data_IF_697711730692
#
_entry.id   IF_697711730692
#
_cell.length_a   1.000
_cell.length_b   1.000
_cell.length_c   1.000
_cell.angle_alpha   90.00
_cell.angle_beta   90.00
_cell.angle_gamma   90.00
#
_symmetry.space_group_name_H-M   'P 1'
#
loop_
_entity.id
_entity.type
_entity.pdbx_description
1 polymer ?
#
# COMPACT_ATOMS: atom_id res chain seq x y z
N UNK A 1 -10.03 -5.01 -19.10
CA UNK A 1 -8.35 -4.88 -19.36
C UNK A 1 -8.01 -4.84 -18.11
N UNK A 2 -6.97 -5.55 -17.92
CA UNK A 2 -5.80 -5.65 -17.03
C UNK A 2 -5.10 -4.55 -16.69
N UNK A 3 -4.83 -3.66 -15.82
CA UNK A 3 -4.22 -2.93 -15.41
C UNK A 3 -3.36 -2.91 -14.61
N UNK A 4 -2.50 -4.56 -14.36
CA UNK A 4 -1.79 -4.38 -12.95
C UNK A 4 -0.37 -4.64 -13.50
N UNK A 5 0.59 -4.09 -12.88
CA UNK A 5 2.12 -3.89 -13.08
C UNK A 5 2.57 -5.23 -12.34
N UNK A 6 3.42 -5.25 -12.84
CA UNK A 6 4.22 -6.31 -11.58
C UNK A 6 5.39 -6.07 -12.05
N UNK A 7 6.15 -6.07 -10.73
CA UNK A 7 7.91 -5.56 -10.50
C UNK A 7 8.22 -6.75 -9.98
N UNK A 8 9.13 -7.80 -10.57
CA UNK A 8 9.91 -8.47 -10.15
C UNK A 8 10.33 -8.90 -8.62
N UNK A 9 11.23 -7.62 -8.18
CA UNK A 9 11.79 -7.62 -6.83
C UNK A 9 10.74 -7.37 -6.04
N UNK A 10 9.27 -7.08 -6.12
CA UNK A 10 8.33 -6.79 -4.98
C UNK A 10 8.38 -8.32 -4.68
N UNK A 11 7.91 -9.20 -5.29
CA UNK A 11 7.50 -10.48 -4.96
C UNK A 11 8.88 -10.99 -4.00
N UNK A 12 9.93 -11.18 -4.59
CA UNK A 12 11.62 -11.39 -3.82
C UNK A 12 11.34 -10.83 -2.22
N UNK A 13 10.90 -9.72 -2.10
CA UNK A 13 10.93 -8.74 -0.74
C UNK A 13 10.06 -8.84 0.13
N UNK A 14 8.86 -9.77 -0.36
CA UNK A 14 7.70 -9.21 0.30
C UNK A 14 7.65 -9.93 1.40
N UNK A 15 8.13 -11.29 1.59
CA UNK A 15 8.38 -11.71 3.36
C UNK A 15 9.27 -11.25 3.79
N UNK A 16 10.37 -10.76 3.48
CA UNK A 16 11.81 -10.28 4.25
C UNK A 16 10.95 -8.85 4.94
N UNK A 17 10.41 -8.30 4.11
CA UNK A 17 9.65 -6.93 4.33
C UNK A 17 8.43 -6.92 5.30
N UNK A 18 7.75 -7.73 4.89
CA UNK A 18 6.53 -7.69 5.88
C UNK A 18 7.17 -8.33 7.19
N UNK A 19 8.04 -9.76 7.42
CA UNK A 19 8.22 -9.80 8.62
C UNK A 19 8.84 -8.28 9.21
N UNK A 20 9.43 -7.76 8.90
CA UNK A 20 9.91 -6.51 9.44
C UNK A 20 9.14 -5.55 9.80
N UNK A 21 7.93 -5.29 9.17
CA UNK A 21 6.89 -4.33 9.48
C UNK A 21 5.77 -5.37 10.49
N UNK A 22 5.96 -6.04 10.66
CA UNK A 22 5.10 -6.74 11.69
C UNK A 22 5.65 -6.41 13.03
N UNK A 23 7.05 -6.08 13.48
CA UNK A 23 7.93 -6.01 14.71
C UNK A 23 7.87 -3.91 15.00
N UNK A 24 6.96 -3.64 13.89
CA UNK A 24 7.34 -2.25 14.27
C UNK A 24 6.10 -1.23 13.51
N UNK A 25 4.63 -1.45 12.98
CA UNK A 25 3.53 -1.81 12.67
C UNK A 25 2.50 -2.04 14.11
N UNK A 26 1.70 -0.53 14.10
CA UNK A 26 0.51 -1.19 15.85
C UNK A 26 -0.30 -2.42 15.05
N UNK A 27 -1.10 -3.16 16.10
CA UNK A 27 -1.95 -4.07 15.68
C UNK A 27 -3.30 -3.23 14.90
N UNK A 28 -3.59 -2.17 14.87
CA UNK A 28 -4.77 -1.58 14.45
C UNK A 28 -4.44 -0.12 14.03
N UNK A 29 -5.13 0.50 13.31
CA UNK A 29 -4.74 1.78 12.66
C UNK A 29 -4.60 2.09 11.33
N UNK A 30 -4.41 2.77 10.41
CA UNK A 30 -4.37 3.46 9.19
C UNK A 30 -3.11 3.03 8.94
N UNK A 31 -2.38 2.49 7.93
CA UNK A 31 -0.79 2.68 7.66
C UNK A 31 -0.64 3.53 5.83
N UNK A 32 -0.46 4.79 5.77
CA UNK A 32 0.28 5.18 4.88
C UNK A 32 1.48 4.92 4.07
N UNK A 33 1.28 4.30 2.92
CA UNK A 33 2.24 3.61 2.17
C UNK A 33 2.80 4.84 1.00
N UNK A 34 4.10 5.46 1.16
CA UNK A 34 4.89 6.20 0.12
C UNK A 34 5.53 5.80 -0.82
N UNK A 35 5.10 6.14 -2.09
CA UNK A 35 5.49 5.30 -3.46
C UNK A 35 5.64 4.07 -3.41
N UNK A 36 4.02 3.45 -3.52
CA UNK A 36 3.30 2.20 -3.42
C UNK A 36 3.90 1.21 -4.61
N UNK A 37 4.11 1.85 -5.99
CA UNK A 37 4.77 1.32 -7.10
C UNK A 37 3.45 0.98 -7.66
N UNK A 38 4.10 -0.76 -8.05
CA UNK A 38 2.51 -1.63 -8.52
C UNK A 38 1.71 -1.82 -7.98
N UNK A 39 1.77 -1.39 -6.47
CA UNK A 39 1.06 -2.23 -5.89
C UNK A 39 0.53 -3.31 -5.31
N UNK A 40 1.45 -3.92 -5.14
CA UNK A 40 1.68 -5.33 -4.96
C UNK A 40 2.24 -6.36 -3.62
N UNK A 41 2.69 -4.64 -3.32
CA UNK A 41 2.86 -5.04 -1.82
C UNK A 41 2.21 -4.36 -0.75
N UNK A 42 1.18 -3.55 -1.52
CA UNK A 42 -0.19 -3.06 -0.38
C UNK A 42 -0.94 -3.97 -0.73
N UNK A 43 -1.01 -4.87 -1.37
CA UNK A 43 -2.21 -5.87 -1.41
C UNK A 43 -1.59 -6.82 -0.69
N UNK A 44 -0.81 -7.19 -0.37
CA UNK A 44 0.00 -7.83 0.45
C UNK A 44 -0.24 -8.16 1.69
N UNK A 45 0.29 -6.83 1.98
CA UNK A 45 0.14 -6.31 3.23
C UNK A 45 -0.88 -6.10 3.67
N UNK A 46 -1.89 -5.46 3.30
CA UNK A 46 -3.27 -5.61 4.07
C UNK A 46 -3.70 -7.16 4.34
N UNK A 47 -3.61 -7.73 3.41
CA UNK A 47 -4.28 -9.22 3.17
C UNK A 47 -3.26 -9.45 4.95
N UNK A 48 -2.09 -9.80 5.27
CA UNK A 48 -0.79 -9.75 6.09
C UNK A 48 -1.49 -9.22 7.47
N UNK A 49 -2.00 -8.20 7.51
CA UNK A 49 -2.28 -7.12 8.53
C UNK A 49 -3.77 -6.53 8.27
N UNK A 50 -4.93 -7.57 8.49
CA UNK A 50 -6.21 -7.25 8.34
C UNK A 50 -7.03 -5.95 9.54
N UNK A 51 -6.09 -6.17 10.61
CA UNK A 51 -6.46 -5.17 11.47
C UNK A 51 -6.20 -3.64 11.04
N UNK A 52 -5.52 -3.46 10.21
CA UNK A 52 -5.12 -2.04 9.67
C UNK A 52 -5.50 -1.75 8.32
N UNK A 53 -5.31 -0.49 8.28
CA UNK A 53 -6.33 0.07 6.99
C UNK A 53 -5.18 0.41 6.33
N UNK A 54 -4.60 -0.27 5.15
CA UNK A 54 -3.68 0.37 4.12
C UNK A 54 -4.04 1.46 3.03
N UNK A 55 -3.63 2.55 3.18
CA UNK A 55 -3.88 3.73 2.19
C UNK A 55 -2.17 3.60 1.70
N UNK A 56 -2.65 2.93 0.31
CA UNK A 56 -1.38 3.42 -0.65
C UNK A 56 -1.50 4.97 -1.56
N UNK A 57 -0.14 5.55 -2.25
CA UNK A 57 -0.10 6.27 -2.65
C UNK A 57 0.98 6.11 -3.41
N UNK A 58 0.67 7.47 -4.78
CA UNK A 58 2.45 6.90 -5.45
C UNK A 58 2.01 8.45 -6.74
N UNK A 59 2.75 9.17 -6.71
CA UNK A 59 2.60 10.35 -7.98
C UNK A 59 2.39 10.05 -8.90
N UNK A 60 2.99 8.74 -9.65
CA UNK A 60 2.88 8.39 -11.06
C UNK A 60 1.54 7.84 -11.03
N UNK A 61 0.66 8.49 -11.82
CA UNK A 61 -0.67 7.86 -12.30
C UNK A 61 -0.92 6.70 -13.27
N UNK A 62 0.19 6.17 -13.85
CA UNK A 62 0.34 4.82 -14.28
C UNK A 62 0.79 4.14 -13.06
N UNK A 63 1.18 4.34 -11.62
CA UNK A 63 1.53 3.20 -10.60
C UNK A 63 0.40 3.18 -9.90
N UNK A 64 -0.56 4.66 -9.86
CA UNK A 64 -1.82 4.72 -9.17
C UNK A 64 -3.06 3.93 -10.04
N UNK A 65 -3.21 3.53 -11.20
CA UNK A 65 -3.88 2.40 -11.51
C UNK A 65 -3.56 0.63 -11.63
N UNK A 66 -2.61 1.43 -11.63
CA UNK A 66 -2.01 -0.59 -11.19
C UNK A 66 -2.06 -0.90 -9.93
N UNK A 67 -2.14 0.07 -8.97
CA UNK A 67 -2.52 -0.16 -7.31
C UNK A 67 -3.55 -0.45 -7.55
N UNK A 68 -4.92 0.59 -7.51
CA UNK A 68 -5.99 0.35 -7.70
C UNK A 68 -6.73 -1.07 -8.76
N UNK A 69 -5.98 -1.35 -9.78
CA UNK A 69 -5.96 -2.53 -10.57
C UNK A 69 -6.10 -3.99 -9.42
N UNK A 70 -4.53 -3.64 -8.52
CA UNK A 70 -4.40 -5.08 -7.76
C UNK A 70 -5.55 -4.82 -6.75
N UNK A 71 -6.13 -3.62 -5.84
CA UNK A 71 -6.87 -3.79 -4.88
C UNK A 71 -8.48 -4.49 -5.51
N UNK A 72 -9.10 -4.24 -6.78
CA UNK A 72 -9.96 -4.92 -7.08
C UNK A 72 -9.66 -6.46 -7.19
N UNK A 73 -8.71 -6.57 -7.69
CA UNK A 73 -8.40 -8.25 -8.09
C UNK A 73 -7.85 -9.10 -7.04
N UNK A 74 -7.38 -8.41 -6.27
CA UNK A 74 -7.61 -8.81 -4.46
C UNK A 74 -9.33 -9.31 -3.82
N UNK A 75 -9.79 -8.65 -4.15
CA UNK A 75 -11.36 -8.19 -3.73
C UNK A 75 -11.28 -7.40 -2.52
N UNK A 76 -10.36 -6.55 -2.40
CA UNK A 76 -10.14 -5.39 -1.22
C UNK A 76 -10.70 -4.09 -1.00
N UNK A 77 -11.56 -4.09 -2.12
CA UNK A 77 -12.08 -2.53 -2.62
C UNK A 77 -13.35 -2.33 -1.48
N UNK A 78 -13.59 -3.26 -0.64
CA UNK A 78 -14.29 -2.52 0.47
C UNK A 78 -13.27 -2.19 1.92
N UNK A 79 -12.37 -2.73 1.99
CA UNK A 79 -11.08 -2.08 3.05
C UNK A 79 -10.12 -1.43 2.58
N UNK A 80 -9.22 -1.31 1.16
CA UNK A 80 -8.41 -0.60 0.83
C UNK A 80 -9.37 0.54 0.16
N UNK A 81 -8.72 1.73 0.88
CA UNK A 81 -9.05 3.24 -0.61
C UNK A 81 -8.05 3.35 -2.07
N UNK A 82 -8.81 3.69 -2.48
CA UNK A 82 -7.64 3.92 -3.95
C UNK A 82 -6.64 4.71 -3.66
N UNK A 83 -5.88 4.56 -4.11
CA UNK A 83 -4.28 5.30 -4.42
C UNK A 83 -4.57 6.40 -4.44
N UNK A 84 -3.75 6.93 -3.59
CA UNK A 84 -3.68 9.04 -3.49
C UNK A 84 -2.49 9.22 -4.19
N UNK A 85 -2.07 10.53 -4.99
CA UNK A 85 -1.46 11.23 -5.38
C UNK A 85 -0.58 12.04 -4.41
N UNK A 86 0.20 11.58 -4.12
CA UNK A 86 1.47 11.84 -3.08
C UNK A 86 2.86 11.20 -3.37
N UNK A 87 3.36 12.78 -3.35
CA UNK A 87 5.09 12.61 -3.29
C UNK A 87 5.64 12.35 -1.91
N UNK A 88 6.94 11.46 -1.87
CA UNK A 88 7.24 11.18 -0.44
C UNK A 88 7.99 12.42 0.10
N UNK A 89 8.25 13.23 -0.97
CA UNK A 89 8.71 14.64 -0.27
C UNK A 89 7.80 15.37 0.55
N UNK A 90 6.83 15.24 -0.04
CA UNK A 90 5.52 16.03 0.47
C UNK A 90 4.67 15.57 1.83
N UNK A 91 4.91 14.65 2.50
CA UNK A 91 4.51 13.72 3.38
C UNK A 91 3.73 14.32 4.69
N UNK A 92 4.16 15.56 4.79
CA UNK A 92 4.39 16.24 6.08
C UNK A 92 3.23 16.47 6.06
N UNK A 93 2.04 16.33 5.49
CA UNK A 93 0.34 15.95 5.60
C UNK A 93 0.00 15.00 6.17
N UNK A 94 0.53 14.19 7.11
CA UNK A 94 -0.29 13.14 7.52
C UNK A 94 -1.00 13.47 8.20
N UNK A 95 -2.17 12.91 8.54
CA UNK A 95 -4.01 12.93 9.12
C UNK A 95 -3.57 12.87 10.56
N UNK A 96 -4.22 13.02 11.33
CA UNK A 96 -4.47 12.52 13.16
C UNK A 96 -4.73 10.72 12.81
N UNK A 97 -5.90 10.81 11.62
CA UNK A 97 -6.23 9.30 11.42
C UNK A 97 -5.07 8.46 11.05
N UNK A 98 -4.20 8.94 10.54
CA UNK A 98 -3.06 8.03 10.21
C UNK A 98 -2.17 7.24 11.26
N UNK A 99 -1.99 6.12 11.73
CA UNK A 99 -1.08 5.64 12.62
C UNK A 99 0.14 5.14 12.18
N UNK A 100 0.53 5.08 11.10
CA UNK A 100 1.61 4.84 10.54
C UNK A 100 2.20 5.31 9.10
N UNK A 101 3.36 6.19 8.66
CA UNK A 101 3.69 6.33 7.36
C UNK A 101 4.40 5.94 7.28
N UNK A 102 4.98 4.73 5.68
CA UNK A 102 5.70 4.13 5.50
C UNK A 102 6.64 4.36 4.10
#
# INVERSE_FOLDING_TARGET
MDQRLFFPATERNRVPIGDRLKTVLPARGVVLELASGSGEHAVAFQQRFPGLRWQASDPNPDHRTSINSWIRHAGLDHVMPHALDLESSNDHGTSPAMSRTI
#
